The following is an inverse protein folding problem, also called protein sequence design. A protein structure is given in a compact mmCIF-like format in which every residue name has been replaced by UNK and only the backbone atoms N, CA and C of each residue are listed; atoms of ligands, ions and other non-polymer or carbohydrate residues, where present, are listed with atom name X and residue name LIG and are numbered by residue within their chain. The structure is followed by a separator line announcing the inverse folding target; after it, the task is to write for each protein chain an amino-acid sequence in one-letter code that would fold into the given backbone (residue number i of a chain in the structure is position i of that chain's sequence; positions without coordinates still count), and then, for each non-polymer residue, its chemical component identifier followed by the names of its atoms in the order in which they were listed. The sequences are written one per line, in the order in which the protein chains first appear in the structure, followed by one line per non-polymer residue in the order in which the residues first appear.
data_IF_461791889389
#
_entry.id   IF_461791889389
#
_cell.length_a   1.000
_cell.length_b   1.000
_cell.length_c   1.000
_cell.angle_alpha   90.00
_cell.angle_beta   90.00
_cell.angle_gamma   90.00
#
_symmetry.space_group_name_H-M   'P 1'
#
loop_
_entity.id
_entity.type
_entity.pdbx_description
1 polymer ?
#
# COMPACT_ATOMS: atom_id res chain seq x y z
N UNK A 1 -26.43 -4.37 8.61
CA UNK A 1 -25.95 -2.79 7.75
C UNK A 1 -24.99 -3.03 6.52
N UNK A 2 -25.12 -2.30 5.55
CA UNK A 2 -23.49 -2.89 4.76
C UNK A 2 -22.25 -2.32 5.21
N UNK A 3 -22.39 -1.72 5.88
CA UNK A 3 -20.63 -0.84 6.66
C UNK A 3 -20.03 -2.30 7.36
N UNK A 4 -19.21 -1.96 6.67
CA UNK A 4 -18.18 -3.36 7.02
C UNK A 4 -16.72 -2.99 7.50
N UNK A 5 -16.31 -1.67 7.21
CA UNK A 5 -15.23 -1.24 7.48
C UNK A 5 -14.82 0.69 7.31
N UNK A 6 -13.81 0.75 7.60
CA UNK A 6 -13.24 2.28 8.11
C UNK A 6 -12.41 1.94 6.96
N UNK A 7 -11.71 3.23 6.19
CA UNK A 7 -10.48 3.34 5.66
C UNK A 7 -9.55 5.19 6.36
N UNK A 8 -8.86 4.77 6.43
CA UNK A 8 -8.13 6.38 6.88
C UNK A 8 -6.41 6.29 6.51
N UNK A 9 -6.35 7.43 5.63
CA UNK A 9 -4.87 7.63 5.06
C UNK A 9 -3.93 8.52 6.60
N UNK A 10 -3.02 7.50 6.25
CA UNK A 10 -1.93 8.16 7.67
C UNK A 10 -0.49 8.73 6.33
N UNK A 11 -0.69 8.40 5.04
CA UNK A 11 0.50 9.04 4.66
C UNK A 11 0.60 10.30 4.95
N UNK A 12 2.13 10.56 5.57
CA UNK A 12 3.08 11.41 5.78
C UNK A 12 4.22 11.34 5.53
N UNK A 13 5.05 12.21 5.58
CA UNK A 13 6.46 12.66 4.87
C UNK A 13 7.05 13.91 5.39
N UNK A 14 8.12 14.30 5.89
CA UNK A 14 8.83 15.08 6.32
C UNK A 14 9.33 16.31 5.05
N UNK A 15 9.14 15.55 4.09
CA UNK A 15 9.53 16.35 2.63
C UNK A 15 8.13 17.13 1.87
N UNK A 16 8.25 18.08 1.46
CA UNK A 16 7.23 19.33 0.48
C UNK A 16 6.97 18.66 -0.41
N UNK A 17 8.23 17.65 -0.62
CA UNK A 17 8.41 16.88 -2.34
C UNK A 17 7.25 15.98 -2.28
N UNK A 18 7.11 15.37 -1.18
CA UNK A 18 5.74 14.23 -0.87
C UNK A 18 4.22 14.42 -0.13
N UNK A 19 3.52 14.44 -1.22
CA UNK A 19 2.06 14.44 -0.74
C UNK A 19 1.79 13.92 0.50
N UNK A 20 1.23 14.92 1.46
CA UNK A 20 0.58 14.38 2.33
C UNK A 20 -0.83 13.83 2.62
N UNK A 21 -1.33 12.83 2.91
CA UNK A 21 -2.78 12.71 2.85
C UNK A 21 -3.51 13.39 3.53
N UNK A 22 -4.31 14.07 2.99
CA UNK A 22 -5.82 14.71 3.33
C UNK A 22 -6.54 15.18 4.04
N UNK A 23 -6.18 14.07 5.31
CA UNK A 23 -6.78 14.01 6.67
C UNK A 23 -5.34 14.71 7.53
N UNK A 24 -4.68 14.96 6.57
CA UNK A 24 -3.28 15.79 7.72
C UNK A 24 -2.80 15.04 8.76
N UNK A 25 -2.40 13.64 8.43
CA UNK A 25 -1.86 13.19 9.34
C UNK A 25 -0.66 13.77 10.19
N UNK A 26 -0.92 13.42 11.34
CA UNK A 26 0.82 13.66 12.18
C UNK A 26 1.95 12.20 12.28
N UNK A 27 3.09 12.88 12.25
CA UNK A 27 3.95 11.70 12.25
C UNK A 27 3.78 10.56 13.24
N UNK A 28 3.91 9.67 13.32
CA UNK A 28 3.56 8.13 13.56
C UNK A 28 2.52 8.27 14.36
N UNK A 29 1.50 8.23 13.78
CA UNK A 29 -0.30 8.35 13.95
C UNK A 29 -0.49 6.94 14.41
N UNK A 30 -0.22 6.04 13.57
CA UNK A 30 -0.33 4.59 13.87
C UNK A 30 -0.20 4.30 15.70
N UNK A 31 1.09 5.00 16.14
CA UNK A 31 1.14 5.22 17.40
C UNK A 31 0.60 5.94 18.53
N UNK A 32 0.01 6.77 18.13
CA UNK A 32 -0.90 7.54 18.89
C UNK A 32 -2.07 7.43 19.72
N UNK A 33 -2.18 7.40 21.11
CA UNK A 33 -2.79 6.94 22.08
C UNK A 33 -4.05 7.05 21.23
N UNK A 34 -4.57 8.42 21.73
CA UNK A 34 -6.02 8.67 20.63
C UNK A 34 -6.24 7.96 19.60
N UNK A 35 -5.45 7.55 18.82
CA UNK A 35 -5.82 7.28 17.50
C UNK A 35 -6.11 5.55 17.62
N UNK A 36 -5.06 5.02 18.57
CA UNK A 36 -5.39 3.83 19.40
C UNK A 36 -6.55 3.44 20.60
N UNK A 37 -7.31 4.66 20.61
CA UNK A 37 -8.44 3.97 21.50
C UNK A 37 -9.53 4.30 20.84
N UNK A 38 -9.77 5.22 19.77
CA UNK A 38 -10.57 4.73 18.62
C UNK A 38 -10.23 3.75 18.16
N UNK A 39 -9.28 2.82 17.50
CA UNK A 39 -9.06 1.99 16.78
C UNK A 39 -9.52 0.78 17.25
N UNK A 40 -9.30 0.85 18.83
CA UNK A 40 -10.19 -0.30 19.86
C UNK A 40 -11.29 -0.72 19.14
N UNK A 41 -12.10 0.33 19.01
CA UNK A 41 -13.63 0.32 18.85
C UNK A 41 -14.19 -0.71 17.81
N UNK A 42 -13.08 -1.14 16.97
CA UNK A 42 -13.39 -1.62 15.22
C UNK A 42 -13.95 -3.09 15.73
N UNK A 43 -12.79 -3.92 16.96
CA UNK A 43 -13.38 -5.27 16.69
C UNK A 43 -14.62 -5.39 17.00
N UNK A 44 -14.98 -4.72 18.08
CA UNK A 44 -16.57 -4.98 19.26
C UNK A 44 -17.74 -4.42 18.29
N UNK A 45 -17.39 -3.98 16.65
CA UNK A 45 -18.36 -3.70 16.00
C UNK A 45 -17.98 -4.42 14.47
N UNK A 46 -17.35 -5.63 14.41
CA UNK A 46 -16.68 -6.23 13.16
C UNK A 46 -17.07 -5.43 12.04
N UNK A 47 -15.76 -4.34 12.83
CA UNK A 47 -15.64 -3.41 11.49
C UNK A 47 -14.22 -3.79 10.58
N UNK A 48 -14.07 -3.57 9.50
CA UNK A 48 -12.12 -4.12 9.52
C UNK A 48 -12.00 -2.32 9.49
N UNK A 49 -10.62 -2.36 9.37
CA UNK A 49 -9.54 -1.11 9.11
C UNK A 49 -8.45 -1.19 7.58
N UNK A 50 -8.91 0.16 6.81
CA UNK A 50 -7.79 -0.07 5.64
C UNK A 50 -7.03 0.73 6.06
N UNK A 51 -5.76 0.54 6.08
CA UNK A 51 -4.88 1.30 6.24
C UNK A 51 -3.72 1.57 4.70
N UNK A 52 -3.85 3.11 5.00
CA UNK A 52 -3.21 4.32 3.44
C UNK A 52 -1.93 4.43 4.11
N UNK A 53 -0.27 4.03 3.62
CA UNK A 53 0.81 4.30 4.21
C UNK A 53 1.38 4.63 3.44
N UNK A 54 2.46 5.02 3.45
CA UNK A 54 3.72 5.17 3.01
C UNK A 54 4.66 4.15 3.27
N UNK A 55 5.61 4.02 2.97
CA UNK A 55 6.58 2.64 3.05
C UNK A 55 7.33 3.08 4.46
N UNK A 56 7.63 3.90 4.30
CA UNK A 56 8.17 4.04 6.27
C UNK A 56 7.52 4.04 7.33
N UNK A 57 6.13 3.90 6.77
CA UNK A 57 4.84 3.89 8.30
C UNK A 57 4.22 2.89 8.59
N UNK A 58 4.74 1.66 7.56
CA UNK A 58 4.86 -0.09 7.46
C UNK A 58 5.05 -0.65 8.57
N UNK A 59 5.99 -0.49 9.61
CA UNK A 59 6.37 -0.55 10.74
C UNK A 59 5.55 -0.26 12.25
N UNK A 60 4.98 1.34 11.73
CA UNK A 60 3.76 1.33 12.53
C UNK A 60 2.55 0.65 12.53
N UNK A 61 2.07 0.55 11.21
CA UNK A 61 1.13 -0.64 10.92
C UNK A 61 1.03 -2.19 11.71
N UNK A 62 2.42 -2.40 11.95
CA UNK A 62 2.66 -3.66 11.77
C UNK A 62 2.41 -4.24 13.72
N UNK A 63 2.87 -2.74 13.67
CA UNK A 63 2.65 -2.75 15.54
C UNK A 63 1.54 -2.48 16.02
N UNK A 64 0.44 -1.57 15.52
CA UNK A 64 -0.98 -1.92 15.31
C UNK A 64 -1.23 -2.96 14.92
N UNK A 65 -1.02 -3.77 14.39
CA UNK A 65 -1.98 -5.21 14.38
C UNK A 65 -1.14 -5.88 14.95
N UNK A 66 -0.38 -6.04 15.54
CA UNK A 66 0.12 -6.54 16.43
C UNK A 66 -0.90 -6.69 18.17
N UNK A 67 -0.84 -5.19 18.36
CA UNK A 67 -1.60 -4.70 19.62
C UNK A 67 -3.19 -5.07 19.45
N UNK A 68 -3.70 -4.99 17.78
CA UNK A 68 -4.97 -5.40 18.16
C UNK A 68 -5.28 -6.67 17.22
N UNK A 69 -5.03 -7.89 17.64
CA UNK A 69 -5.00 -8.71 16.57
C UNK A 69 -6.52 -9.67 16.42
N UNK A 70 -7.58 -9.05 16.79
CA UNK A 70 -8.61 -9.35 16.73
C UNK A 70 -9.63 -8.44 15.62
N UNK A 71 -9.21 -7.72 15.17
CA UNK A 71 -9.44 -6.51 13.99
C UNK A 71 -8.35 -6.66 12.39
N UNK A 72 -9.45 -7.01 11.47
CA UNK A 72 -8.90 -7.20 10.40
C UNK A 72 -8.69 -6.10 9.66
N UNK A 73 -6.98 -5.76 9.40
CA UNK A 73 -6.30 -4.93 8.45
C UNK A 73 -6.03 -5.08 7.19
N UNK A 74 -6.64 -3.99 6.46
CA UNK A 74 -6.13 -4.15 5.17
C UNK A 74 -5.35 -3.48 4.54
N UNK A 75 -4.04 -3.70 4.29
CA UNK A 75 -2.89 -2.79 3.63
C UNK A 75 -3.36 -2.63 2.14
N UNK A 76 -3.36 -1.19 1.62
CA UNK A 76 -3.57 -0.21 0.45
C UNK A 76 -2.04 -0.49 -0.22
N UNK A 77 -2.78 -0.54 -1.51
CA UNK A 77 -1.33 -0.10 -1.96
C UNK A 77 0.08 -0.18 -1.94
N UNK A 78 -0.01 -1.59 -1.20
CA UNK A 78 1.81 -2.45 -1.22
C UNK A 78 2.43 -1.43 -0.27
N UNK A 79 1.50 -0.18 0.44
CA UNK A 79 2.07 0.31 1.77
C UNK A 79 2.77 1.58 0.69
N UNK A 80 2.73 2.22 -0.47
CA UNK A 80 2.86 3.17 -1.14
C UNK A 80 4.90 3.07 -0.77
N UNK A 81 5.51 2.42 -1.44
CA UNK A 81 6.74 2.91 -1.64
C UNK A 81 7.04 3.99 -2.90
N UNK A 82 7.90 4.87 -1.70
CA UNK A 82 8.46 6.47 -2.27
C UNK A 82 9.37 6.41 -3.13
N UNK A 83 9.83 6.90 -4.32
CA UNK A 83 10.43 6.41 -5.16
C UNK A 83 10.91 7.89 -5.78
N UNK A 84 9.88 9.37 -5.24
CA UNK A 84 10.45 10.32 -6.25
C UNK A 84 10.76 11.42 -4.61
N UNK A 85 11.22 12.66 -4.98
CA UNK A 85 11.47 13.97 -3.84
C UNK A 85 13.18 12.95 -3.31
N UNK A 86 12.77 13.22 -2.22
CA UNK A 86 14.23 12.27 -1.34
C UNK A 86 14.79 10.96 -1.66
N UNK A 87 13.68 10.39 -2.04
CA UNK A 87 13.36 8.81 -2.31
C UNK A 87 13.87 8.24 -3.85
N UNK A 88 14.29 9.99 -4.81
CA UNK A 88 14.87 9.39 -6.31
C UNK A 88 15.96 8.87 -6.34
N UNK A 89 16.12 8.10 -7.33
CA UNK A 89 17.25 7.33 -7.45
C UNK A 89 17.42 5.61 -6.56
N UNK A 90 16.36 5.83 -5.57
CA UNK A 90 16.83 4.98 -4.23
C UNK A 90 16.00 3.50 -4.14
N UNK A 91 15.56 3.24 -5.61
CA UNK A 91 14.52 2.30 -5.36
C UNK A 91 15.11 0.90 -4.88
N UNK A 92 16.23 0.35 -5.12
CA UNK A 92 16.82 -0.35 -4.34
C UNK A 92 16.87 -0.89 -3.50
N UNK A 93 17.32 0.85 -2.32
CA UNK A 93 17.16 0.77 -1.12
C UNK A 93 16.10 0.39 -0.94
N UNK A 94 15.50 0.97 -1.05
CA UNK A 94 14.14 1.52 -0.99
C UNK A 94 13.26 -0.29 -0.96
N UNK A 95 13.45 -0.78 -1.68
CA UNK A 95 12.30 -1.94 -2.19
C UNK A 95 13.44 -3.19 -1.20
N UNK A 96 14.51 -3.40 -0.64
CA UNK A 96 15.07 -3.94 0.34
C UNK A 96 14.70 -3.68 1.86
N UNK A 97 14.24 -2.26 1.98
CA UNK A 97 14.12 -2.11 3.28
C UNK A 97 12.21 -2.37 3.44
N UNK A 98 11.59 -1.73 2.22
CA UNK A 98 10.17 -2.46 2.55
C UNK A 98 9.90 -3.81 2.22
N UNK A 99 10.83 -4.26 1.57
CA UNK A 99 10.18 -6.06 1.81
C UNK A 99 10.73 -6.69 2.75
N UNK A 100 11.34 -6.27 3.77
CA UNK A 100 11.71 -6.72 4.94
C UNK A 100 10.16 -6.22 5.84
N UNK A 101 9.67 -4.98 5.82
CA UNK A 101 8.35 -4.75 6.40
C UNK A 101 7.55 -5.12 6.00
N UNK A 102 7.29 -5.34 4.89
CA UNK A 102 6.17 -6.31 4.36
C UNK A 102 6.12 -7.73 4.91
N UNK A 103 7.52 -8.35 5.05
CA UNK A 103 7.34 -9.37 5.51
C UNK A 103 7.21 -9.41 7.36
N UNK A 104 7.38 -8.59 7.97
CA UNK A 104 7.13 -8.20 8.85
C UNK A 104 5.96 -8.22 9.63
N UNK A 105 5.04 -7.63 8.64
CA UNK A 105 3.44 -7.45 8.58
C UNK A 105 2.28 -8.30 8.37
N UNK A 106 2.92 -9.00 7.20
CA UNK A 106 2.65 -10.06 6.75
C UNK A 106 2.72 -11.82 8.24
N UNK A 107 3.29 -11.62 9.38
CA UNK A 107 3.55 -12.29 10.08
C UNK A 107 2.57 -11.59 10.77
N UNK A 108 2.08 -10.58 10.73
CA UNK A 108 0.11 -11.07 11.36
C UNK A 108 -0.71 -11.09 11.00
N UNK A 109 -1.75 -12.22 11.17
CA UNK A 109 -2.62 -13.07 10.84
C UNK A 109 -3.69 -12.10 10.70
N UNK A 110 -3.82 -11.45 11.46
CA UNK A 110 -4.77 -9.80 10.82
C UNK A 110 -4.81 -9.57 9.95
N UNK A 111 -4.03 -9.36 9.26
CA UNK A 111 -3.47 -8.88 7.87
C UNK A 111 -3.77 -9.25 7.05
N UNK A 112 -4.43 -8.52 6.11
CA UNK A 112 -4.49 -8.81 4.29
C UNK A 112 -4.11 -7.69 3.65
N UNK A 113 -3.43 -8.06 2.44
CA UNK A 113 -3.07 -7.15 1.21
C UNK A 113 -3.37 -6.99 0.15
N UNK A 114 -3.85 -5.46 -0.79
CA UNK A 114 -4.39 -5.13 -1.89
C UNK A 114 -2.99 -4.80 -2.58
N UNK A 115 -3.02 -5.80 -3.83
CA UNK A 115 -2.36 -6.16 -5.11
C UNK A 115 -2.54 -4.92 -5.95
N UNK A 116 -2.00 -3.63 -5.64
CA UNK A 116 -2.67 -2.68 -6.20
C UNK A 116 -2.05 -1.14 -6.08
N UNK A 117 -2.21 0.20 -7.03
CA UNK A 117 -1.68 1.27 -6.53
C UNK A 117 -0.10 1.67 -6.57
N UNK A 118 0.54 0.49 -7.38
CA UNK A 118 1.82 1.25 -7.76
C UNK A 118 2.24 1.95 -9.03
N UNK A 119 0.95 2.67 -9.64
CA UNK A 119 1.13 3.05 -10.74
C UNK A 119 1.08 5.00 -10.59
N UNK A 120 1.17 5.56 -9.09
CA UNK A 120 1.15 6.43 -8.82
C UNK A 120 2.30 6.97 -9.04
N UNK A 121 1.83 8.38 -8.90
CA UNK A 121 3.55 9.66 -9.39
C UNK A 121 4.47 9.22 -8.55
N UNK A 122 4.76 9.04 -7.42
CA UNK A 122 5.36 9.00 -6.02
C UNK A 122 6.15 7.47 -5.77
N UNK A 123 5.62 6.41 -6.94
CA UNK A 123 6.38 4.95 -7.03
C UNK A 123 7.48 5.42 -8.01
N UNK A 124 7.64 7.11 -8.88
CA UNK A 124 8.63 7.08 -9.64
C UNK A 124 9.04 5.95 -10.35
N UNK A 125 8.00 5.61 -11.33
CA UNK A 125 8.18 4.95 -12.65
C UNK A 125 7.95 5.94 -14.20
N UNK A 126 7.76 7.43 -13.97
CA UNK A 126 7.62 7.74 -14.44
C UNK A 126 6.37 7.63 -15.94
N UNK A 127 5.87 6.81 -15.51
CA UNK A 127 4.76 6.71 -16.74
C UNK A 127 4.10 8.11 -17.41
N UNK A 128 3.63 8.36 -16.68
CA UNK A 128 2.71 9.98 -16.39
C UNK A 128 3.61 11.00 -17.31
N UNK A 129 4.92 10.63 -17.46
CA UNK A 129 5.84 11.60 -18.07
C UNK A 129 6.12 11.07 -19.82
N UNK A 130 5.43 10.07 -20.14
CA UNK A 130 6.00 9.46 -21.59
C UNK A 130 4.90 10.13 -22.29
N UNK A 131 5.41 9.90 -23.57
CA UNK A 131 4.78 10.63 -24.70
C UNK A 131 3.72 9.38 -24.83
N UNK A 132 4.01 7.99 -25.00
CA UNK A 132 2.52 6.66 -24.40
C UNK A 132 3.00 5.89 -23.12
N UNK A 133 2.11 5.75 -23.41
CA UNK A 133 1.32 5.12 -21.89
C UNK A 133 2.07 3.34 -21.89
N UNK A 134 2.50 2.89 -20.65
CA UNK A 134 3.29 1.47 -20.91
C UNK A 134 2.15 0.45 -20.97
N UNK A 135 2.62 -0.54 -21.80
CA UNK A 135 1.74 -1.87 -22.34
C UNK A 135 1.87 -2.77 -21.04
N UNK A 136 1.15 -3.32 -20.81
CA UNK A 136 0.98 -4.25 -19.57
C UNK A 136 2.07 -5.01 -19.70
N UNK A 137 3.13 -5.38 -20.51
CA UNK A 137 4.20 -6.27 -20.32
C UNK A 137 4.92 -5.37 -19.68
N UNK A 138 5.20 -3.96 -19.92
CA UNK A 138 6.18 -2.70 -18.96
C UNK A 138 5.59 -2.63 -17.65
N UNK A 139 4.43 -2.79 -17.25
CA UNK A 139 4.13 -2.96 -16.30
C UNK A 139 4.33 -3.80 -15.09
N UNK A 140 4.20 -5.23 -15.97
CA UNK A 140 4.73 -6.71 -15.62
C UNK A 140 6.56 -6.68 -14.79
N UNK A 141 7.36 -5.89 -15.84
CA UNK A 141 8.38 -5.73 -15.89
C UNK A 141 8.96 -5.25 -14.96
N UNK A 142 8.54 -3.94 -14.57
CA UNK A 142 8.83 -3.37 -13.78
C UNK A 142 8.37 -3.14 -12.08
N UNK A 143 6.93 -4.33 -12.10
CA UNK A 143 6.25 -3.88 -10.66
C UNK A 143 6.14 -5.84 -9.93
N UNK A 144 6.96 -6.73 -11.22
CA UNK A 144 6.56 -7.86 -10.86
C UNK A 144 7.09 -8.44 -9.29
N UNK A 145 8.43 -7.95 -8.85
CA UNK A 145 8.69 -8.35 -7.69
C UNK A 145 8.22 -7.45 -6.38
N UNK A 146 7.03 -6.64 -7.04
CA UNK A 146 6.62 -6.29 -5.29
C UNK A 146 5.34 -7.28 -5.55
N UNK A 147 4.63 -7.39 -6.39
CA UNK A 147 3.70 -8.71 -6.70
C UNK A 147 4.63 -10.01 -5.96
N UNK A 148 5.61 -10.82 -6.03
CA UNK A 148 6.22 -11.44 -5.55
C UNK A 148 5.75 -11.70 -4.30
N UNK A 149 7.27 -11.14 -4.16
CA UNK A 149 6.96 -10.71 -2.57
C UNK A 149 6.10 -10.70 -1.85
N UNK A 150 4.61 -9.62 -2.16
CA UNK A 150 3.88 -9.75 -1.16
C UNK A 150 3.15 -11.08 -1.15
N UNK A 151 2.78 -11.84 -2.13
CA UNK A 151 2.42 -13.05 -2.16
C UNK A 151 3.19 -14.39 -1.59
N UNK A 152 4.33 -14.21 -1.81
CA UNK A 152 5.28 -15.12 -0.74
C UNK A 152 4.98 -15.05 0.61
N UNK A 153 4.84 -13.41 1.08
CA UNK A 153 5.06 -13.22 2.69
C UNK A 153 3.67 -13.60 3.20
N UNK A 154 2.30 -13.00 2.42
CA UNK A 154 1.08 -12.95 3.34
C UNK A 154 0.30 -14.21 2.68
N UNK A 155 0.91 -15.05 1.92
CA UNK A 155 0.07 -15.96 0.94
C UNK A 155 -0.99 -15.26 0.15
N UNK A 156 -1.77 -16.26 -0.98
CA UNK A 156 -2.71 -16.18 -1.52
C UNK A 156 -3.45 -15.74 -1.06
N UNK A 157 -4.47 -16.54 -0.39
CA UNK A 157 -5.69 -16.34 0.74
C UNK A 157 -5.88 -15.08 1.58
N UNK A 158 -4.86 -14.37 1.42
CA UNK A 158 -4.36 -12.87 2.56
C UNK A 158 -4.65 -12.13 1.21
N UNK A 159 -4.49 -12.02 -0.15
CA UNK A 159 -4.23 -11.48 -1.07
C UNK A 159 -5.49 -10.90 -2.12
N UNK A 160 -5.21 -9.61 -2.18
CA UNK A 160 -6.41 -9.24 -3.77
C UNK A 160 -5.96 -8.29 -4.39
N UNK A 161 -6.49 -8.35 -5.77
CA UNK A 161 -6.03 -7.52 -6.77
C UNK A 161 -6.90 -6.23 -6.78
N UNK A 162 -6.43 -4.43 -6.62
CA UNK A 162 -7.32 -3.24 -6.44
C UNK A 162 -6.64 -2.39 -8.34
N UNK A 163 -7.35 -2.25 -8.57
CA UNK A 163 -7.06 -1.07 -9.64
C UNK A 163 -6.51 0.01 -8.82
N UNK A 164 -6.81 0.42 -8.21
CA UNK A 164 -6.97 2.12 -7.56
C UNK A 164 -7.40 3.04 -8.67
N UNK A 165 -8.32 2.79 -9.25
CA UNK A 165 -8.84 3.47 -10.33
C UNK A 165 -9.45 4.57 -9.26
N UNK A 166 -9.73 6.00 -9.91
CA UNK A 166 -9.42 6.30 -11.21
C UNK A 166 -7.40 7.31 -10.79
N UNK A 167 -7.38 6.71 -9.70
CA UNK A 167 -5.63 7.01 -9.54
C UNK A 167 -4.40 6.62 -10.38
N UNK A 168 -4.57 5.52 -10.97
CA UNK A 168 -3.76 5.05 -11.36
C UNK A 168 -3.59 5.39 -12.99
N UNK A 169 -5.16 5.89 -13.20
CA UNK A 169 -5.25 6.61 -14.49
C UNK A 169 -4.29 7.90 -15.00
N UNK A 170 -3.57 8.13 -14.60
CA UNK A 170 -2.35 9.26 -14.67
C UNK A 170 -1.21 8.41 -15.31
N UNK A 171 -1.63 7.31 -15.21
CA UNK A 171 0.08 6.14 -15.77
C UNK A 171 -0.60 5.18 -16.91
N UNK A 172 -2.02 4.59 -16.75
CA UNK A 172 -2.06 3.73 -17.50
C UNK A 172 -3.59 3.37 -17.55
N UNK A 173 -4.20 2.70 -18.89
CA UNK A 173 -5.79 2.64 -18.79
C UNK A 173 -5.75 1.72 -18.08
N UNK A 174 -7.80 1.40 -17.40
CA UNK A 174 -8.17 0.31 -16.82
C UNK A 174 -7.60 -1.07 -17.68
N UNK A 175 -7.84 -1.79 -18.82
CA UNK A 175 -7.69 -2.47 -19.56
C UNK A 175 -6.22 -3.23 -19.10
N UNK A 176 -5.45 -1.85 -19.84
CA UNK A 176 -3.92 -2.30 -19.95
C UNK A 176 -3.63 -2.70 -18.62
N UNK A 177 -3.88 -2.58 -16.86
CA UNK A 177 -3.31 -2.38 -15.56
C UNK A 177 -4.03 -3.81 -15.21
N UNK A 178 -5.24 -4.38 -15.97
CA UNK A 178 -5.96 -5.39 -15.37
C UNK A 178 -5.80 -7.04 -16.63
N UNK A 179 -5.03 -6.14 -17.68
CA UNK A 179 -3.84 -7.52 -18.37
C UNK A 179 -2.45 -7.61 -17.56
N UNK A 180 -2.22 -6.63 -17.31
CA UNK A 180 -1.33 -6.97 -16.74
C UNK A 180 -1.29 -7.78 -15.27
N UNK A 181 -1.88 -7.51 -14.61
CA UNK A 181 -2.41 -8.50 -13.21
C UNK A 181 -2.75 -10.46 -13.86
N UNK A 182 -3.49 -10.64 -15.04
CA UNK A 182 -3.53 -11.54 -15.58
C UNK A 182 -2.15 -12.63 -16.14
N UNK A 183 -1.42 -11.51 -16.37
CA UNK A 183 -0.21 -11.81 -17.08
C UNK A 183 1.00 -12.44 -15.55
N UNK A 184 0.60 -11.55 -14.45
CA UNK A 184 0.92 -11.71 -13.02
C UNK A 184 0.94 -13.22 -12.47
N UNK A 185 -0.07 -13.99 -13.13
CA UNK A 185 -0.72 -15.06 -12.85
C UNK A 185 -0.47 -16.21 -13.61
N UNK A 186 0.28 -16.08 -14.55
CA UNK A 186 0.62 -17.16 -15.36
C UNK A 186 2.28 -17.56 -15.28
#
# INVERSE_FOLDING_TARGET
GRFRGIRHGVTWDASDEIPNARTNPVQHLYLDATFRDGFAQLASRDLTFEGWCYHPQIAGLTDLARAFPDTTIILNHFGGPLCTGPYAGKREEIFESWSRDIAALAACDNVMAKLGGLNMEFNGFGWENRPKPPTSQELVDATRRYFDHTIEAFGVERCMFESNFPVDMVSCSYNVLWNSFKKLCV
#
